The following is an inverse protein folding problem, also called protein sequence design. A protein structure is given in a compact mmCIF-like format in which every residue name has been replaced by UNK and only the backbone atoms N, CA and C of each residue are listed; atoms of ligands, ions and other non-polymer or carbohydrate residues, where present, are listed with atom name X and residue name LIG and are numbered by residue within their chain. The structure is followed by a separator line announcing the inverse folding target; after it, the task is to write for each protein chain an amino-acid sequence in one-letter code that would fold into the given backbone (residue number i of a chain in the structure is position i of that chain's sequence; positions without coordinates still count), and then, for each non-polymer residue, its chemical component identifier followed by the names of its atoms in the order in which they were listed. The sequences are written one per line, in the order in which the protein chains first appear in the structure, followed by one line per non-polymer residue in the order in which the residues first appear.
data_IF_808176311022
#
_entry.id   IF_808176311022
#
_cell.length_a   1.000
_cell.length_b   1.000
_cell.length_c   1.000
_cell.angle_alpha   90.00
_cell.angle_beta   90.00
_cell.angle_gamma   90.00
#
_symmetry.space_group_name_H-M   'P 1'
#
loop_
_entity.id
_entity.type
_entity.pdbx_description
1 polymer ?
#
# COMPACT_ATOMS: atom_id res chain seq x y z
N UNK A 1 -22.44 -2.37 21.36
CA UNK A 1 -21.82 -1.13 20.32
C UNK A 1 -21.90 -1.58 19.16
N UNK A 2 -22.09 -1.09 17.91
CA UNK A 2 -21.73 -1.43 16.58
C UNK A 2 -19.69 -1.78 16.53
N UNK A 3 -19.68 -3.22 16.04
CA UNK A 3 -18.32 -2.78 15.48
C UNK A 3 -17.36 -1.92 14.07
N UNK A 4 -16.40 -1.12 14.65
CA UNK A 4 -15.93 0.02 14.33
C UNK A 4 -15.50 -0.50 12.53
N UNK A 5 -15.42 0.21 11.58
CA UNK A 5 -14.65 -0.13 10.29
C UNK A 5 -13.52 -0.26 10.19
N UNK A 6 -13.22 -1.51 9.72
CA UNK A 6 -11.59 -2.26 9.48
C UNK A 6 -11.60 -1.82 8.18
N UNK A 7 -10.33 -1.28 7.51
CA UNK A 7 -9.90 -1.17 6.63
C UNK A 7 -7.95 -1.34 6.40
N UNK A 8 -7.69 -1.89 5.32
CA UNK A 8 -6.46 -2.41 5.02
C UNK A 8 -6.54 -2.19 3.95
N UNK A 9 -4.71 -1.66 4.32
CA UNK A 9 -3.84 -1.25 3.25
C UNK A 9 -2.17 -1.23 3.39
N UNK A 10 -1.31 -0.89 2.57
CA UNK A 10 0.16 -1.17 2.76
C UNK A 10 0.85 0.74 2.86
N UNK A 11 1.92 0.79 3.21
CA UNK A 11 2.19 2.10 3.47
C UNK A 11 3.50 1.93 2.82
N UNK A 12 3.69 0.80 1.87
CA UNK A 12 4.94 0.88 1.73
C UNK A 12 5.19 -0.92 1.00
N UNK A 13 5.68 -0.98 -0.08
CA UNK A 13 5.92 -2.24 -1.14
C UNK A 13 7.30 -2.36 -2.14
N UNK A 14 7.14 -3.23 -2.34
CA UNK A 14 8.12 -4.12 -3.41
C UNK A 14 8.15 -3.89 -4.91
N UNK A 15 8.48 -2.82 -4.89
CA UNK A 15 8.27 -1.82 -6.56
C UNK A 15 9.82 -2.14 -7.29
N UNK A 16 9.22 -1.83 -8.78
CA UNK A 16 10.17 -1.98 -9.71
C UNK A 16 11.25 -0.78 -9.64
N UNK A 17 10.69 0.60 -8.42
CA UNK A 17 12.03 1.13 -7.87
C UNK A 17 12.66 0.30 -6.80
N UNK A 18 12.09 -0.50 -6.14
CA UNK A 18 12.83 -1.26 -5.34
C UNK A 18 11.75 -0.74 -4.15
N UNK A 19 12.00 -0.97 -2.95
CA UNK A 19 11.51 -0.36 -1.49
C UNK A 19 10.81 0.79 -1.89
N UNK A 20 9.63 1.09 -1.44
CA UNK A 20 8.74 2.33 -1.96
C UNK A 20 8.05 2.58 -1.17
N UNK A 21 7.91 3.99 -0.54
CA UNK A 21 6.85 3.91 0.74
C UNK A 21 6.52 5.60 0.85
N UNK A 22 5.11 5.69 1.17
CA UNK A 22 4.15 6.90 1.11
C UNK A 22 3.67 6.97 2.79
N UNK A 23 4.75 6.54 3.69
CA UNK A 23 4.43 6.42 5.25
C UNK A 23 4.24 7.99 6.08
N UNK A 24 4.88 8.87 4.88
CA UNK A 24 4.44 10.63 5.75
C UNK A 24 2.72 10.57 5.71
N UNK A 25 1.70 9.61 4.59
CA UNK A 25 0.97 9.77 4.71
C UNK A 25 -0.28 8.57 5.21
N UNK A 26 0.38 7.91 6.36
CA UNK A 26 -0.24 7.10 7.07
C UNK A 26 -1.40 7.71 7.89
N UNK A 27 -0.89 9.16 9.06
CA UNK A 27 -1.57 9.79 9.35
C UNK A 27 -0.88 11.42 9.03
N UNK A 28 -1.36 12.32 8.67
CA UNK A 28 -0.63 12.99 8.46
C UNK A 28 -0.48 14.37 9.52
N UNK A 29 0.47 15.13 10.14
CA UNK A 29 0.79 16.04 11.08
C UNK A 29 -0.59 16.29 11.32
N UNK A 30 -0.59 17.25 10.43
CA UNK A 30 -2.06 18.34 11.05
C UNK A 30 -3.45 17.41 11.08
N UNK A 31 -3.43 16.63 11.02
CA UNK A 31 -4.95 15.57 11.30
C UNK A 31 -4.66 14.56 12.89
N UNK A 32 -2.85 14.93 12.74
CA UNK A 32 -2.62 14.01 14.07
C UNK A 32 -2.76 14.37 15.36
N UNK A 33 -3.13 14.30 16.27
CA UNK A 33 -2.98 14.52 17.89
C UNK A 33 -1.88 13.08 18.70
N UNK A 34 -1.86 12.18 18.29
CA UNK A 34 -1.07 11.63 18.54
C UNK A 34 -0.27 10.52 17.17
N UNK A 35 1.43 10.44 17.30
CA UNK A 35 2.23 9.32 16.22
C UNK A 35 2.98 8.52 17.48
N UNK A 36 2.86 7.61 17.42
CA UNK A 36 3.72 6.67 18.34
C UNK A 36 4.86 5.83 17.37
N UNK A 37 5.84 6.03 17.38
CA UNK A 37 6.82 5.34 16.51
C UNK A 37 7.99 4.18 17.42
N UNK A 38 7.08 3.10 17.17
CA UNK A 38 7.77 2.26 18.20
C UNK A 38 9.60 1.69 16.92
N UNK A 39 10.34 1.41 17.97
CA UNK A 39 11.70 1.02 17.50
C UNK A 39 11.77 -0.02 18.62
N UNK A 40 12.88 -0.98 17.80
CA UNK A 40 13.37 -2.26 18.38
C UNK A 40 13.76 -3.04 17.26
N UNK A 41 14.66 -4.07 17.21
CA UNK A 41 14.62 -5.17 16.45
C UNK A 41 13.85 -6.13 16.24
N UNK A 42 13.87 -6.76 14.86
CA UNK A 42 13.14 -8.18 14.42
C UNK A 42 12.98 -8.55 15.86
N UNK A 43 11.55 -9.44 15.48
CA UNK A 43 11.54 -10.31 16.83
C UNK A 43 10.87 -9.22 17.96
N UNK A 44 11.02 -8.29 17.89
CA UNK A 44 10.95 -7.61 19.95
C UNK A 44 9.28 -7.24 20.21
N UNK A 45 8.48 -7.95 18.75
CA UNK A 45 6.88 -7.71 19.23
C UNK A 45 6.19 -6.72 18.74
N UNK A 46 6.14 -5.79 18.03
CA UNK A 46 5.75 -4.72 17.09
C UNK A 46 4.66 -5.20 16.68
N UNK A 47 4.38 -5.68 15.84
CA UNK A 47 3.18 -6.15 15.10
C UNK A 47 2.21 -6.74 16.24
N UNK A 48 2.77 -7.46 17.27
CA UNK A 48 1.59 -8.14 18.28
C UNK A 48 1.86 -6.79 19.06
N UNK A 49 2.38 -5.96 19.24
CA UNK A 49 2.16 -5.04 20.63
C UNK A 49 1.02 -4.16 19.37
N UNK A 50 0.27 -3.79 18.08
CA UNK A 50 0.05 -3.22 17.42
C UNK A 50 -1.11 -4.09 17.42
N UNK A 51 -1.48 -5.40 17.03
CA UNK A 51 -2.71 -6.18 16.65
C UNK A 51 -3.28 -6.13 18.48
N UNK A 52 -2.48 -6.28 19.70
CA UNK A 52 -3.31 -6.05 20.80
C UNK A 52 -3.93 -4.88 20.79
N UNK A 53 -3.20 -3.65 20.68
CA UNK A 53 -4.13 -2.43 21.05
C UNK A 53 -5.37 -1.87 20.24
N UNK A 54 -5.03 -2.76 18.97
CA UNK A 54 -6.08 -2.84 17.88
C UNK A 54 -7.28 -3.29 18.34
N UNK A 55 -7.06 -4.61 19.07
CA UNK A 55 -8.15 -5.28 19.39
C UNK A 55 -8.87 -4.77 20.63
N UNK A 56 -8.14 -4.16 21.61
CA UNK A 56 -8.65 -3.57 23.10
C UNK A 56 -9.56 -2.07 22.30
N UNK A 57 -9.46 -1.52 21.58
CA UNK A 57 -9.69 -0.17 21.14
C UNK A 57 -10.93 -0.65 19.41
N UNK A 58 -10.76 -1.56 19.31
CA UNK A 58 -12.27 -1.85 18.33
C UNK A 58 -13.24 -2.88 19.32
N UNK A 59 -12.60 -3.19 20.30
CA UNK A 59 -14.14 -3.81 21.26
C UNK A 59 -15.00 -2.66 21.65
N UNK A 60 -14.63 -1.35 21.80
CA UNK A 60 -14.94 0.33 21.89
C UNK A 60 -15.90 0.64 20.88
N UNK A 61 -16.01 -0.01 19.58
CA UNK A 61 -16.65 0.56 18.34
C UNK A 61 -15.71 1.51 17.27
N UNK A 62 -14.21 1.82 17.67
CA UNK A 62 -13.59 2.52 16.95
C UNK A 62 -13.26 2.01 15.41
N UNK A 63 -13.22 2.99 14.84
CA UNK A 63 -12.64 2.70 13.13
C UNK A 63 -11.11 2.98 13.33
N UNK A 64 -10.81 1.10 12.38
CA UNK A 64 -9.05 1.13 12.79
C UNK A 64 -9.00 0.84 11.04
N UNK A 65 -7.46 1.46 10.36
CA UNK A 65 -6.68 1.39 9.26
C UNK A 65 -5.80 0.29 9.63
N UNK A 66 -5.79 -0.34 9.39
CA UNK A 66 -4.34 -1.66 9.48
C UNK A 66 -3.37 -1.20 8.20
N UNK A 67 -2.40 -0.86 8.45
CA UNK A 67 -1.16 -1.07 7.43
C UNK A 67 -0.21 -1.82 7.17
N UNK A 68 -0.42 -2.71 6.50
CA UNK A 68 0.62 -4.31 6.07
C UNK A 68 1.59 -4.38 5.64
N UNK A 69 2.25 -4.57 5.86
CA UNK A 69 4.11 -4.96 6.07
C UNK A 69 4.03 -5.88 4.74
N UNK A 70 4.41 -5.08 3.29
CA UNK A 70 4.38 -5.87 1.68
C UNK A 70 5.68 -6.84 2.29
N UNK A 71 6.35 -7.19 2.93
CA UNK A 71 7.58 -8.27 3.12
C UNK A 71 7.05 -9.39 4.01
N UNK A 72 5.56 -9.34 4.80
CA UNK A 72 4.77 -10.01 6.07
C UNK A 72 3.51 -9.57 6.07
N UNK A 73 2.81 -9.84 4.92
CA UNK A 73 1.07 -9.49 4.85
C UNK A 73 0.48 -9.64 5.98
N UNK A 74 1.18 -10.61 7.15
CA UNK A 74 0.65 -11.21 8.44
C UNK A 74 0.72 -10.23 9.54
N UNK A 75 1.77 -9.61 9.00
CA UNK A 75 2.49 -8.08 9.95
C UNK A 75 1.67 -7.20 9.80
N UNK A 76 2.38 -5.95 10.99
CA UNK A 76 1.67 -4.43 10.60
C UNK A 76 2.76 -3.90 10.87
N UNK A 77 2.83 -2.65 10.12
CA UNK A 77 3.85 -1.88 9.66
C UNK A 77 3.28 -0.20 10.58
N UNK A 78 2.00 -0.36 10.55
CA UNK A 78 1.22 0.62 11.57
C UNK A 78 0.05 0.36 11.67
N UNK A 79 -0.67 0.81 12.77
CA UNK A 79 -2.14 1.01 12.74
C UNK A 79 -2.39 2.30 13.02
N UNK A 80 -3.89 2.61 12.58
CA UNK A 80 -4.38 4.11 12.67
C UNK A 80 -5.64 4.30 12.97
N UNK A 81 -5.90 4.79 14.01
CA UNK A 81 -7.54 4.96 14.92
C UNK A 81 -7.67 6.53 13.91
N UNK A 82 -8.36 7.17 12.95
CA UNK A 82 -8.67 7.72 12.28
C UNK A 82 -9.39 8.83 13.20
N UNK A 83 -10.89 8.80 14.01
CA UNK A 83 -11.80 9.19 14.93
C UNK A 83 -11.18 9.89 16.15
N UNK A 84 -9.84 9.07 16.37
CA UNK A 84 -8.86 9.50 17.75
C UNK A 84 -7.76 10.72 16.77
N UNK A 85 -7.63 10.69 15.47
CA UNK A 85 -6.08 11.13 15.38
C UNK A 85 -5.33 10.57 16.12
N UNK A 86 -5.15 9.03 16.01
CA UNK A 86 -3.70 8.59 16.84
C UNK A 86 -3.50 7.63 15.52
N UNK A 87 -2.18 7.46 15.87
CA UNK A 87 -1.22 6.05 14.89
C UNK A 87 -0.30 5.68 15.56
N UNK A 88 0.03 4.22 15.16
CA UNK A 88 1.07 3.41 16.12
C UNK A 88 1.74 2.92 14.52
N UNK A 89 3.50 3.46 14.27
CA UNK A 89 3.99 3.13 13.21
C UNK A 89 5.28 2.06 13.68
N UNK A 90 5.58 1.39 13.02
CA UNK A 90 6.87 0.72 12.85
C UNK A 90 7.59 1.57 12.25
N UNK A 91 9.01 2.45 12.72
CA UNK A 91 10.01 2.98 12.79
C UNK A 91 11.44 2.73 12.68
N UNK A 92 11.46 1.40 12.62
CA UNK A 92 12.69 0.75 11.94
C UNK A 92 12.79 0.21 10.71
N UNK A 93 14.31 0.03 10.27
CA UNK A 93 14.59 -0.55 8.93
C UNK A 93 13.64 -1.48 8.40
N UNK A 94 13.35 -1.31 7.43
CA UNK A 94 13.71 -0.29 5.91
C UNK A 94 13.01 0.57 6.10
N UNK A 95 11.98 0.98 6.97
CA UNK A 95 10.79 2.30 7.15
C UNK A 95 11.04 3.26 8.49
N UNK A 96 12.64 3.73 8.11
CA UNK A 96 13.03 4.37 9.15
C UNK A 96 12.22 6.13 9.11
N UNK A 97 11.28 5.86 10.20
CA UNK A 97 10.63 6.84 11.05
C UNK A 97 10.75 7.69 11.77
N UNK A 98 11.51 9.19 11.95
CA UNK A 98 12.19 10.07 12.89
C UNK A 98 10.65 10.71 13.58
N UNK A 99 10.80 11.24 14.72
CA UNK A 99 9.67 12.05 15.51
C UNK A 99 9.77 13.39 14.25
N UNK A 100 9.09 14.33 13.95
CA UNK A 100 8.63 15.54 13.11
C UNK A 100 8.46 16.22 13.77
N UNK A 101 7.47 16.57 15.09
CA UNK A 101 7.19 17.00 16.44
C UNK A 101 7.29 16.55 17.48
N UNK A 102 8.07 16.56 17.92
CA UNK A 102 8.79 15.37 19.00
C UNK A 102 7.93 16.07 20.18
N UNK A 103 7.39 15.30 20.95
CA UNK A 103 6.35 15.73 22.55
C UNK A 103 5.23 16.41 21.96
N UNK A 104 4.87 17.00 20.66
CA UNK A 104 3.65 17.64 21.21
C UNK A 104 2.47 16.61 20.16
N UNK A 105 3.27 15.68 19.44
CA UNK A 105 2.22 15.04 18.44
C UNK A 105 3.35 13.73 17.91
N UNK A 106 4.69 13.79 18.15
CA UNK A 106 5.32 12.36 17.97
C UNK A 106 6.15 11.83 19.11
N UNK A 107 6.12 10.68 19.94
CA UNK A 107 6.92 9.89 20.69
C UNK A 107 7.18 8.56 19.88
N UNK A 108 8.55 8.65 20.54
CA UNK A 108 9.34 7.54 20.61
C UNK A 108 9.50 5.88 21.66
N UNK A 109 8.69 5.05 21.16
CA UNK A 109 8.09 3.81 21.96
C UNK A 109 9.43 2.84 21.61
N UNK A 110 10.46 2.97 22.62
CA UNK A 110 11.67 1.89 22.22
C UNK A 110 11.71 0.30 22.60
N UNK A 111 10.94 -0.65 21.95
CA UNK A 111 10.56 -1.89 22.57
C UNK A 111 12.20 -2.69 22.45
N UNK A 112 13.03 -1.98 22.53
CA UNK A 112 14.55 -2.41 22.54
C UNK A 112 15.13 -2.45 23.96
N UNK A 113 14.51 -1.48 24.34
CA UNK A 113 15.15 -1.46 26.31
C UNK A 113 14.34 -2.89 26.98
N UNK A 114 13.72 -3.74 26.06
CA UNK A 114 13.05 -4.95 27.16
C UNK A 114 14.32 -5.94 26.53
N UNK A 115 15.30 -6.03 25.53
CA UNK A 115 16.08 -7.26 25.43
C UNK A 115 17.11 -7.48 26.64
N UNK A 116 17.74 -8.48 26.13
CA UNK A 116 18.80 -9.03 27.05
C UNK A 116 20.23 -8.71 25.42
N UNK A 117 21.04 -7.44 26.26
CA UNK A 117 22.20 -7.05 25.48
C UNK A 117 22.91 -8.46 25.14
N UNK A 118 23.38 -8.59 26.64
CA UNK A 118 24.40 -10.07 26.38
C UNK A 118 24.19 -11.29 25.40
N UNK A 119 22.93 -11.51 25.10
CA UNK A 119 22.41 -12.38 24.54
C UNK A 119 22.56 -12.45 23.13
N UNK A 120 22.14 -11.18 22.70
CA UNK A 120 21.77 -10.99 21.68
C UNK A 120 23.46 -10.20 20.94
N UNK A 121 24.30 -9.70 21.78
CA UNK A 121 26.00 -9.62 21.44
C UNK A 121 26.79 -11.16 20.92
N UNK A 122 26.16 -11.86 21.90
CA UNK A 122 26.68 -13.28 21.39
C UNK A 122 26.22 -13.90 19.94
N UNK A 123 25.18 -13.65 19.35
CA UNK A 123 24.34 -13.83 18.22
C UNK A 123 25.21 -12.47 16.71
N UNK A 124 26.51 -11.59 17.66
CA UNK A 124 26.22 -10.36 16.66
C UNK A 124 26.52 -10.98 15.18
N UNK A 125 27.56 -11.88 14.56
CA UNK A 125 28.11 -12.36 13.51
C UNK A 125 27.31 -13.16 13.04
N UNK A 126 26.69 -13.84 13.69
CA UNK A 126 25.22 -14.19 12.85
C UNK A 126 24.12 -13.15 12.21
N UNK A 127 24.18 -12.45 13.19
CA UNK A 127 22.91 -11.66 12.53
C UNK A 127 23.60 -10.42 11.73
N UNK A 128 24.55 -10.30 11.48
CA UNK A 128 25.23 -9.44 11.08
C UNK A 128 25.35 -9.84 9.37
N UNK A 129 25.69 -11.29 9.00
CA UNK A 129 25.28 -12.22 8.19
C UNK A 129 23.81 -12.27 7.64
N UNK A 130 23.15 -12.74 8.40
CA UNK A 130 21.79 -13.05 8.00
C UNK A 130 21.24 -11.58 7.69
N UNK A 131 21.82 -10.69 8.17
CA UNK A 131 20.92 -9.08 7.78
C UNK A 131 22.10 -8.88 6.35
N UNK A 132 22.92 -9.12 6.16
CA UNK A 132 23.60 -8.85 5.02
C UNK A 132 22.67 -10.25 3.75
N UNK A 133 23.01 -10.97 3.77
CA UNK A 133 21.48 -12.50 2.98
C UNK A 133 20.70 -11.59 2.84
N UNK A 134 19.76 -11.12 3.84
CA UNK A 134 18.51 -10.33 3.72
C UNK A 134 18.52 -9.46 2.41
N UNK A 135 19.46 -8.48 3.01
CA UNK A 135 19.45 -7.72 1.88
C UNK A 135 19.68 -7.71 0.70
N UNK A 136 20.56 -9.02 0.11
CA UNK A 136 20.96 -9.07 -0.91
C UNK A 136 19.48 -9.87 -1.92
N UNK A 137 19.08 -10.46 -1.21
CA UNK A 137 17.85 -11.31 -1.75
C UNK A 137 16.84 -10.13 -1.57
N UNK A 138 16.59 -9.30 -0.93
CA UNK A 138 15.98 -8.08 -1.36
C UNK A 138 16.06 -7.59 -2.65
N UNK A 139 17.63 -6.72 -2.74
CA UNK A 139 18.26 -6.44 -4.20
C UNK A 139 18.14 -7.20 -5.34
N UNK A 140 17.88 -8.35 -5.08
CA UNK A 140 17.89 -9.51 -6.33
C UNK A 140 16.66 -9.45 -6.85
N UNK A 141 15.35 -9.27 -6.21
CA UNK A 141 13.77 -9.04 -6.34
C UNK A 141 13.74 -8.03 -7.21
N UNK A 142 14.27 -6.92 -6.56
CA UNK A 142 14.03 -5.83 -6.98
C UNK A 142 14.63 -5.66 -8.67
N UNK A 143 15.17 -6.56 -9.11
CA UNK A 143 16.16 -6.19 -10.10
C UNK A 143 15.27 -7.34 -10.99
N UNK A 144 14.61 -8.08 -10.43
CA UNK A 144 13.53 -9.22 -11.10
C UNK A 144 12.39 -8.56 -11.47
N UNK A 145 11.64 -7.46 -10.27
CA UNK A 145 10.51 -7.03 -11.13
C UNK A 145 10.81 -5.48 -11.74
N UNK A 146 12.04 -4.76 -11.26
CA UNK A 146 12.62 -4.23 -12.76
C UNK A 146 12.38 -4.51 -14.38
N UNK A 147 13.06 -6.10 -13.98
CA UNK A 147 12.94 -6.45 -15.79
C UNK A 147 11.57 -7.06 -15.95
N UNK A 148 10.60 -7.54 -15.43
CA UNK A 148 9.26 -7.57 -15.13
C UNK A 148 8.64 -6.11 -15.73
N UNK A 149 8.67 -4.99 -15.30
CA UNK A 149 7.98 -3.67 -15.50
C UNK A 149 8.50 -3.71 -16.94
N UNK A 150 9.87 -3.87 -17.28
CA UNK A 150 10.79 -3.45 -18.67
C UNK A 150 9.90 -4.24 -19.57
N UNK A 151 9.23 -5.29 -19.53
CA UNK A 151 8.32 -6.04 -20.52
C UNK A 151 6.89 -5.76 -20.29
N UNK A 152 6.36 -5.26 -19.00
CA UNK A 152 5.35 -4.96 -19.00
C UNK A 152 5.17 -3.66 -19.54
N UNK A 153 5.72 -2.95 -19.80
CA UNK A 153 6.24 -1.73 -20.18
C UNK A 153 5.79 -1.41 -22.04
N UNK A 154 6.51 -2.99 -22.14
CA UNK A 154 6.71 -2.83 -24.16
C UNK A 154 4.74 -3.03 -24.20
N UNK A 155 4.42 -3.73 -23.58
CA UNK A 155 2.67 -4.40 -23.65
C UNK A 155 1.88 -2.97 -23.75
N UNK A 156 2.07 -2.06 -22.63
CA UNK A 156 1.21 -0.35 -22.52
C UNK A 156 1.69 0.12 -23.88
N UNK A 157 3.03 0.07 -24.49
CA UNK A 157 2.94 1.22 -25.86
C UNK A 157 2.06 0.54 -27.35
N UNK A 158 2.42 -1.11 -26.59
CA UNK A 158 1.43 -1.50 -27.88
C UNK A 158 -0.03 -1.51 -27.74
N UNK A 159 -1.07 -1.58 -26.77
CA UNK A 159 -2.23 -1.54 -26.31
C UNK A 159 -2.07 0.14 -26.21
N UNK A 160 -1.72 1.08 -26.02
CA UNK A 160 -1.28 2.77 -26.21
C UNK A 160 -1.70 3.19 -27.66
N UNK A 161 -0.18 2.12 -28.51
CA UNK A 161 -0.94 2.39 -30.09
C UNK A 161 -2.02 2.07 -30.59
N UNK A 162 -2.98 1.16 -30.22
CA UNK A 162 -4.09 0.51 -30.85
C UNK A 162 -5.43 1.59 -30.21
N UNK A 163 -4.97 2.07 -28.84
CA UNK A 163 -6.53 3.08 -28.65
C UNK A 163 -7.01 3.84 -29.52
N UNK A 164 -7.99 4.08 -29.64
CA UNK A 164 -8.98 4.75 -29.80
C UNK A 164 -9.28 6.24 -28.72
N UNK A 165 -7.95 6.94 -28.79
CA UNK A 165 -7.67 8.18 -27.90
C UNK A 165 -8.90 8.89 -28.03
N UNK A 166 -9.47 8.98 -28.99
CA UNK A 166 -10.57 10.41 -29.12
C UNK A 166 -12.18 10.20 -28.49
N UNK A 167 -12.01 8.68 -29.04
CA UNK A 167 -13.49 7.69 -27.90
C UNK A 167 -13.15 8.06 -26.61
N UNK A 168 -12.11 7.62 -26.25
CA UNK A 168 -11.57 7.37 -24.64
C UNK A 168 -11.15 9.13 -23.84
N UNK A 169 -11.46 9.96 -24.55
CA UNK A 169 -11.28 11.39 -24.48
C UNK A 169 -13.04 11.77 -23.90
N UNK A 170 -13.82 11.70 -24.70
CA UNK A 170 -14.85 11.55 -24.99
C UNK A 170 -16.06 10.84 -23.32
N UNK A 171 -15.39 9.80 -23.49
CA UNK A 171 -15.67 8.88 -22.10
C UNK A 171 -15.28 9.25 -20.75
N UNK A 172 -13.87 9.62 -21.16
CA UNK A 172 -13.22 10.64 -19.53
C UNK A 172 -14.03 12.12 -19.41
N UNK A 173 -14.46 12.77 -20.56
CA UNK A 173 -15.08 14.01 -20.37
C UNK A 173 -16.22 13.93 -19.62
N UNK A 174 -17.10 12.84 -20.14
CA UNK A 174 -18.68 12.86 -19.03
C UNK A 174 -18.64 11.90 -18.23
N UNK A 175 -17.71 11.14 -17.84
CA UNK A 175 -17.11 10.76 -16.42
C UNK A 175 -16.70 11.83 -15.06
N UNK A 176 -16.12 12.10 -15.74
CA UNK A 176 -15.26 14.10 -15.10
C UNK A 176 -16.96 14.58 -14.99
N UNK A 177 -17.37 15.03 -15.58
CA UNK A 177 -18.93 16.22 -15.61
C UNK A 177 -19.91 15.53 -15.00
N UNK A 178 -20.13 14.06 -14.66
CA UNK A 178 -21.09 12.87 -14.12
C UNK A 178 -20.55 13.12 -12.29
N UNK A 179 -19.21 13.06 -11.99
CA UNK A 179 -18.61 12.70 -10.70
C UNK A 179 -18.58 14.13 -9.96
N UNK A 180 -18.89 15.21 -11.12
CA UNK A 180 -18.23 16.62 -10.55
C UNK A 180 -19.66 17.43 -10.67
N UNK A 181 -20.81 16.93 -11.18
CA UNK A 181 -22.15 17.79 -11.42
C UNK A 181 -22.94 18.39 -10.41
N UNK A 182 -22.87 19.73 -10.71
CA UNK A 182 -23.37 20.61 -9.43
C UNK A 182 -22.15 21.14 -8.85
N UNK A 183 -21.21 20.94 -8.40
CA UNK A 183 -19.85 21.10 -8.06
C UNK A 183 -18.90 22.33 -8.37
N UNK A 184 -18.51 23.14 -7.84
CA UNK A 184 -17.81 24.01 -8.28
C UNK A 184 -16.16 24.04 -7.72
N UNK A 185 -15.64 25.05 -8.88
CA UNK A 185 -14.18 25.21 -8.27
C UNK A 185 -14.07 25.73 -6.71
N UNK A 186 -12.96 25.37 -5.81
CA UNK A 186 -12.48 26.05 -4.44
C UNK A 186 -11.79 26.96 -4.64
N UNK A 187 -11.39 27.99 -3.91
CA UNK A 187 -10.43 28.77 -3.58
C UNK A 187 -9.38 28.07 -2.71
N UNK A 188 -9.43 27.02 -1.94
CA UNK A 188 -8.96 26.15 -1.44
C UNK A 188 -8.28 24.76 -1.70
N UNK A 189 -7.37 24.31 -2.34
CA UNK A 189 -6.78 23.30 -2.47
C UNK A 189 -6.94 21.64 -1.39
N UNK A 190 -8.20 21.07 -2.30
CA UNK A 190 -8.22 19.78 -1.86
C UNK A 190 -7.21 19.33 -0.89
N UNK A 191 -7.03 18.52 0.45
CA UNK A 191 -5.79 17.49 0.62
C UNK A 191 -5.82 15.96 -0.17
N UNK A 192 -4.54 15.18 0.45
CA UNK A 192 -4.06 14.49 -1.01
C UNK A 192 -3.88 13.49 0.54
N UNK A 193 -4.41 11.95 0.04
CA UNK A 193 -3.54 11.06 0.85
C UNK A 193 -2.89 9.97 -0.17
N UNK A 194 -1.72 9.68 -0.18
CA UNK A 194 -0.93 8.36 -0.71
C UNK A 194 -0.81 7.54 -0.36
N UNK A 195 -1.10 6.35 -0.67
CA UNK A 195 -0.94 4.50 0.00
C UNK A 195 -0.96 3.51 -1.20
N UNK A 196 -1.15 2.11 -0.59
CA UNK A 196 -0.98 1.19 -1.55
C UNK A 196 -2.79 0.49 -1.10
N UNK A 197 -3.39 0.29 -2.19
CA UNK A 197 -4.46 -1.05 -2.51
C UNK A 197 -3.90 -2.42 -2.34
N UNK A 198 -2.78 -2.58 -2.68
CA UNK A 198 -1.75 -3.87 -3.32
C UNK A 198 -0.38 -3.78 -3.16
N UNK A 199 -0.17 -4.93 -2.69
CA UNK A 199 1.38 -5.48 -3.20
C UNK A 199 2.08 -6.60 -3.28
N UNK A 200 2.85 -6.42 -3.60
CA UNK A 200 4.01 -7.72 -4.55
C UNK A 200 4.70 -8.30 -2.71
N UNK A 201 4.40 -9.55 -2.24
CA UNK A 201 4.18 -10.00 -1.10
C UNK A 201 5.23 -11.39 -1.34
N UNK A 202 5.80 -12.07 -0.25
CA UNK A 202 6.16 -13.51 -0.24
C UNK A 202 4.76 -14.26 -0.79
N UNK A 203 3.66 -13.99 -0.58
CA UNK A 203 2.60 -14.73 -0.79
C UNK A 203 2.11 -14.61 -2.06
N UNK A 204 2.67 -13.78 -2.85
CA UNK A 204 2.54 -13.38 -4.49
C UNK A 204 1.81 -12.04 -4.14
N UNK A 205 1.11 -11.86 -5.67
CA UNK A 205 0.19 -10.28 -5.28
C UNK A 205 -1.21 -10.18 -4.66
N UNK A 206 -0.59 -9.64 -3.07
CA UNK A 206 -2.12 -9.43 -2.39
C UNK A 206 -2.94 -7.91 -2.24
N UNK A 207 -4.29 -7.85 -2.58
CA UNK A 207 -4.66 -6.53 -2.33
C UNK A 207 -5.88 -6.68 -1.52
N UNK A 208 -6.36 -5.36 -0.92
CA UNK A 208 -7.39 -5.23 0.24
C UNK A 208 -8.04 -4.37 -0.50
N UNK A 209 -8.35 -4.17 -1.51
CA UNK A 209 -9.78 -3.43 -2.45
C UNK A 209 -11.29 -3.76 -1.56
N UNK A 210 -11.20 -4.68 -1.46
CA UNK A 210 -12.87 -4.81 -0.96
C UNK A 210 -12.94 -4.15 0.48
N UNK A 211 -12.19 -4.16 1.52
CA UNK A 211 -12.15 -3.47 2.67
C UNK A 211 -11.92 -1.49 2.50
N UNK A 212 -11.49 -1.23 1.11
CA UNK A 212 -11.25 -0.05 0.71
C UNK A 212 -12.40 0.74 -0.21
N UNK A 213 -12.76 0.07 -1.37
CA UNK A 213 -13.95 0.37 -2.09
C UNK A 213 -15.39 -0.41 -1.22
N UNK A 214 -15.81 0.98 -0.15
CA UNK A 214 -17.15 0.47 0.56
C UNK A 214 -17.99 2.07 -0.04
N UNK A 215 -17.92 2.55 -0.58
CA UNK A 215 -18.57 3.88 -1.31
C UNK A 215 -19.67 3.19 -2.24
N UNK A 216 -21.05 4.77 -2.00
CA UNK A 216 -22.08 4.01 -2.58
C UNK A 216 -22.05 3.92 -4.11
N UNK A 217 -21.20 5.12 -5.02
CA UNK A 217 -20.93 5.10 -6.29
C UNK A 217 -19.42 4.48 -6.20
N UNK A 218 -19.21 3.10 -7.57
CA UNK A 218 -18.04 2.45 -7.50
C UNK A 218 -18.14 2.06 -9.10
N UNK A 219 -16.99 3.32 -9.63
CA UNK A 219 -16.95 3.17 -10.99
C UNK A 219 -15.39 2.05 -10.72
N UNK A 220 -15.91 1.03 -11.74
CA UNK A 220 -15.03 0.49 -12.12
C UNK A 220 -14.43 0.40 -13.92
N UNK A 221 -13.57 0.62 -13.92
CA UNK A 221 -12.70 0.79 -14.77
C UNK A 221 -11.77 -0.51 -15.71
N UNK A 222 -12.80 -1.30 -16.54
CA UNK A 222 -11.87 -2.64 -17.64
C UNK A 222 -10.66 -1.53 -18.13
N UNK A 223 -9.48 -2.75 -18.59
CA UNK A 223 -8.94 -2.16 -19.39
C UNK A 223 -7.39 -2.82 -19.45
N UNK A 224 -6.73 -3.60 -20.49
CA UNK A 224 -5.41 -3.47 -20.40
C UNK A 224 -4.54 -2.48 -20.38
N UNK A 225 -2.83 -2.69 -19.83
CA UNK A 225 -1.86 -2.40 -19.22
C UNK A 225 -1.87 -1.03 -20.78
N UNK A 226 -2.19 0.66 -20.40
CA UNK A 226 -1.68 1.00 -21.85
C UNK A 226 -3.30 1.28 -21.96
N UNK A 227 -3.87 1.29 -21.92
CA UNK A 227 -5.43 1.70 -22.48
C UNK A 227 -5.93 3.29 -22.03
N UNK A 228 -5.53 3.89 -20.92
CA UNK A 228 -5.86 4.98 -20.04
C UNK A 228 -6.63 5.07 -19.43
N UNK A 229 -6.94 3.74 -18.80
CA UNK A 229 -7.42 4.08 -17.23
C UNK A 229 -7.19 5.49 -16.65
N UNK A 230 -5.55 5.03 -16.13
CA UNK A 230 -5.06 5.69 -15.43
C UNK A 230 -5.08 7.50 -15.73
N UNK A 231 -5.62 7.91 -17.05
CA UNK A 231 -5.80 9.42 -17.39
C UNK A 231 -7.20 9.83 -17.07
N UNK A 232 -8.13 8.57 -16.96
CA UNK A 232 -9.39 8.87 -16.43
C UNK A 232 -9.27 9.28 -14.59
N UNK A 233 -8.78 8.05 -14.23
CA UNK A 233 -8.38 8.55 -12.42
C UNK A 233 -7.30 10.13 -12.05
N UNK A 234 -6.69 9.92 -12.84
CA UNK A 234 -5.33 11.43 -12.63
C UNK A 234 -6.57 12.58 -13.26
N UNK A 235 -7.67 12.46 -14.31
CA UNK A 235 -8.33 13.94 -14.27
C UNK A 235 -9.31 14.08 -13.13
N UNK A 236 -9.66 13.06 -13.08
CA UNK A 236 -11.01 12.98 -11.49
C UNK A 236 -10.07 13.43 -10.34
N UNK A 237 -9.20 13.25 -10.09
CA UNK A 237 -8.72 13.46 -9.10
C UNK A 237 -8.08 14.94 -9.29
N UNK A 238 -7.38 15.62 -10.04
CA UNK A 238 -6.63 16.55 -10.19
C UNK A 238 -8.09 17.82 -10.38
N UNK A 239 -9.50 17.11 -10.94
CA UNK A 239 -10.98 18.19 -10.48
C UNK A 239 -11.54 17.70 -9.51
N UNK A 240 -10.76 16.74 -8.14
CA UNK A 240 -11.04 17.19 -6.81
C UNK A 240 -10.36 17.81 -6.29
N UNK A 241 -9.41 17.73 -5.86
CA UNK A 241 -8.42 18.60 -5.57
C UNK A 241 -9.07 20.18 -6.03
N UNK A 242 -8.81 20.47 -7.73
CA UNK A 242 -9.49 22.20 -7.43
C UNK A 242 -11.00 22.50 -7.21
N UNK A 243 -11.74 21.63 -6.52
CA UNK A 243 -13.09 21.49 -5.89
C UNK A 243 -12.74 21.50 -4.30
N UNK A 244 -11.65 21.37 -3.69
CA UNK A 244 -11.16 21.20 -2.46
C UNK A 244 -11.33 19.88 -1.79
N UNK A 245 -11.94 19.05 -2.71
CA UNK A 245 -12.13 18.02 -1.92
C UNK A 245 -10.87 16.80 -1.73
N UNK A 246 -11.03 16.01 -0.40
CA UNK A 246 -10.04 15.23 -0.19
C UNK A 246 -9.94 14.27 -0.80
N UNK A 247 -8.93 13.82 -1.20
CA UNK A 247 -8.58 12.41 -1.69
C UNK A 247 -7.76 11.48 -1.28
N UNK A 248 -8.07 10.18 -1.44
CA UNK A 248 -7.30 8.78 -1.07
C UNK A 248 -6.74 8.18 -2.63
N UNK A 249 -5.86 8.78 -2.55
CA UNK A 249 -4.93 7.52 -4.00
C UNK A 249 -4.09 6.45 -3.57
N UNK A 250 -4.79 5.05 -4.53
CA UNK A 250 -3.88 4.03 -4.47
C UNK A 250 -2.90 3.92 -5.55
N UNK A 251 -1.60 4.04 -5.36
CA UNK A 251 -1.25 3.53 -6.18
C UNK A 251 -0.47 1.88 -6.63
N UNK A 252 0.13 1.86 -7.98
CA UNK A 252 0.20 0.30 -8.47
C UNK A 252 1.67 -0.18 -7.77
N UNK A 253 1.26 -1.37 -7.23
CA UNK A 253 2.61 -2.43 -6.47
C UNK A 253 3.30 -2.37 -7.57
N UNK A 254 3.47 -2.55 -8.97
CA UNK A 254 4.24 -2.61 -9.81
C UNK A 254 5.03 -1.10 -9.81
N UNK A 255 4.25 0.15 -10.41
CA UNK A 255 4.64 1.15 -10.82
C UNK A 255 4.70 2.49 -9.14
N UNK A 256 4.63 2.62 -8.56
CA UNK A 256 4.71 3.16 -7.53
C UNK A 256 3.67 4.73 -7.85
N UNK A 257 4.26 5.25 -8.78
CA UNK A 257 3.68 6.74 -9.31
C UNK A 257 2.56 6.44 -10.43
N UNK A 258 1.89 5.61 -10.46
CA UNK A 258 0.07 5.29 -11.46
C UNK A 258 -0.04 5.18 -10.26
N UNK A 259 -1.15 5.87 -10.74
CA UNK A 259 -2.52 6.21 -9.91
C UNK A 259 -3.20 4.61 -10.47
N UNK A 260 -3.73 4.03 -9.58
CA UNK A 260 -4.78 2.51 -10.36
C UNK A 260 -5.93 2.79 -9.16
N UNK A 261 -6.17 3.62 -8.18
CA UNK A 261 -7.58 3.74 -7.55
C UNK A 261 -7.88 4.86 -6.59
N UNK A 262 -8.70 5.50 -6.48
CA UNK A 262 -9.00 6.62 -5.94
C UNK A 262 -10.56 6.85 -5.00
N UNK A 263 -10.50 7.18 -4.01
CA UNK A 263 -11.64 7.70 -3.54
C UNK A 263 -12.04 8.67 -2.90
N UNK A 264 -13.00 9.73 -3.40
CA UNK A 264 -13.33 10.74 -2.51
C UNK A 264 -14.58 10.83 -1.38
N UNK A 265 -13.55 10.72 -0.80
CA UNK A 265 -15.13 10.40 0.28
C UNK A 265 -16.38 11.45 0.95
N UNK A 266 -15.93 12.56 0.62
CA UNK A 266 -17.47 13.67 0.65
C UNK A 266 -18.07 13.34 -0.55
N UNK A 267 -17.70 12.79 -1.71
CA UNK A 267 -19.07 12.48 -2.55
C UNK A 267 -19.50 11.05 -2.26
N UNK A 268 -18.68 10.06 -1.45
CA UNK A 268 -18.82 8.99 -1.61
C UNK A 268 -18.94 7.46 -2.90
N UNK A 269 -17.67 8.30 -4.01
CA UNK A 269 -17.53 7.94 -4.48
C UNK A 269 -15.85 7.27 -4.97
N UNK A 270 -15.79 5.87 -5.52
CA UNK A 270 -14.76 5.61 -5.43
C UNK A 270 -14.20 4.99 -7.52
N UNK A 271 -13.17 5.04 -7.90
CA UNK A 271 -13.01 4.92 -9.18
C UNK A 271 -11.69 4.15 -8.92
N UNK A 272 -12.13 2.57 -9.69
CA UNK A 272 -10.73 1.62 -9.55
C UNK A 272 -10.47 1.19 -10.76
N UNK A 273 -9.26 1.08 -11.38
CA UNK A 273 -9.15 -0.51 -12.21
C UNK A 273 -9.25 -1.81 -12.12
N UNK A 274 -9.38 -2.49 -12.93
CA UNK A 274 -9.94 -3.89 -12.52
C UNK A 274 -9.17 -4.41 -14.41
N UNK A 275 -8.33 -5.50 -13.77
CA UNK A 275 -7.63 -6.31 -15.27
C UNK A 275 -7.07 -7.55 -14.49
N UNK A 276 -6.36 -8.52 -15.37
CA UNK A 276 -5.99 -9.52 -14.75
C UNK A 276 -4.73 -9.37 -13.79
N UNK A 277 -4.11 -8.58 -13.35
CA UNK A 277 -2.94 -8.34 -12.27
C UNK A 277 -4.02 -8.00 -10.18
N UNK A 278 -4.92 -6.80 -11.25
CA UNK A 278 -6.10 -6.05 -10.22
C UNK A 278 -7.64 -6.50 -10.29
N UNK A 279 -8.07 -7.40 -9.28
CA UNK A 279 -9.42 -7.78 -9.12
C UNK A 279 -10.09 -7.22 -8.02
N UNK A 280 -10.91 -6.48 -7.85
CA UNK A 280 -11.81 -5.74 -6.99
C UNK A 280 -12.59 -6.77 -7.15
N UNK A 281 -13.08 -7.67 -5.94
CA UNK A 281 -14.49 -8.21 -6.15
C UNK A 281 -15.58 -7.09 -5.55
N UNK A 282 -15.50 -6.22 -6.21
CA UNK A 282 -16.87 -4.82 -5.86
C UNK A 282 -17.89 -5.26 -7.23
N UNK A 283 -19.19 -5.08 -6.70
CA UNK A 283 -20.15 -4.63 -7.37
C UNK A 283 -19.96 -3.36 -8.44
N UNK A 284 -19.89 -3.14 -9.26
CA UNK A 284 -19.92 -1.83 -9.67
C UNK A 284 -21.47 -1.12 -9.96
N UNK A 285 -21.24 0.51 -9.69
CA UNK A 285 -22.38 0.84 -9.89
C UNK A 285 -22.43 1.07 -11.81
N UNK A 286 -21.19 1.98 -11.94
CA UNK A 286 -20.74 2.20 -13.18
C UNK A 286 -19.64 1.54 -14.02
N UNK A 287 -19.12 0.56 -14.81
CA UNK A 287 -18.89 -0.28 -15.48
C UNK A 287 -18.23 0.46 -16.81
N UNK A 288 -16.60 0.87 -17.15
CA UNK A 288 -16.48 1.60 -18.24
C UNK A 288 -15.45 0.62 -18.82
N UNK A 289 -15.46 0.07 -20.38
CA UNK A 289 -14.14 -0.96 -20.82
C UNK A 289 -13.38 -0.55 -21.87
N UNK A 290 -12.39 0.01 -21.57
CA UNK A 290 -11.48 0.76 -22.21
C UNK A 290 -10.92 -0.03 -23.31
N UNK A 291 -11.33 -1.28 -23.41
CA UNK A 291 -10.50 -2.27 -24.20
C UNK A 291 -11.70 -2.13 -25.43
N UNK A 292 -13.15 -1.52 -25.26
CA UNK A 292 -14.18 -1.49 -26.25
C UNK A 292 -13.40 -0.63 -27.35
N UNK A 293 -12.62 0.32 -26.63
CA UNK A 293 -11.95 1.12 -27.58
C UNK A 293 -10.43 1.02 -28.58
N UNK A 294 -10.15 -0.27 -28.38
CA UNK A 294 -8.52 -0.88 -29.11
C UNK A 294 -9.03 -0.98 -30.48
N UNK A 295 -8.25 -1.20 -31.44
CA UNK A 295 -8.04 -1.29 -32.50
C UNK A 295 -7.56 -2.59 -32.58
N UNK A 296 -8.48 -3.63 -32.92
CA UNK A 296 -8.06 -5.43 -33.08
C UNK A 296 -7.33 -5.44 -34.25
N UNK A 297 -7.36 -4.64 -35.25
CA UNK A 297 -6.51 -5.18 -36.13
C UNK A 297 -5.15 -4.64 -36.06
N UNK A 298 -4.79 -3.93 -35.60
CA UNK A 298 -3.65 -3.14 -35.03
C UNK A 298 -2.79 -4.08 -34.06
N UNK A 299 -4.02 -4.47 -32.80
CA UNK A 299 -3.18 -5.39 -31.53
C UNK A 299 -3.07 -6.95 -32.56
N UNK A 300 -3.92 -7.67 -33.55
CA UNK A 300 -3.48 -8.88 -34.40
C UNK A 300 -1.97 -8.57 -35.22
N UNK A 301 -1.67 -7.57 -35.43
CA UNK A 301 0.40 -7.55 -35.63
C UNK A 301 0.95 -7.52 -34.85
N UNK A 302 0.49 -7.66 -33.05
CA UNK A 302 1.18 -7.79 -32.05
C UNK A 302 1.32 -8.79 -31.23
N UNK A 303 0.16 -9.47 -31.62
CA UNK A 303 -0.26 -10.87 -31.31
C UNK A 303 1.00 -11.44 -30.29
N UNK A 304 1.21 -11.79 -31.03
CA UNK A 304 3.45 -12.71 -30.66
C UNK A 304 3.93 -12.39 -29.93
N UNK A 305 4.04 -10.86 -29.81
CA UNK A 305 5.05 -10.02 -29.11
C UNK A 305 4.47 -9.98 -27.72
N UNK A 306 2.79 -9.63 -27.72
CA UNK A 306 1.74 -9.30 -26.18
C UNK A 306 2.21 -10.79 -25.46
N UNK A 307 1.38 -11.76 -26.22
CA UNK A 307 2.12 -13.44 -26.00
C UNK A 307 2.99 -13.28 -24.73
N UNK A 308 4.03 -13.07 -25.86
CA UNK A 308 5.45 -13.21 -25.43
C UNK A 308 5.88 -12.61 -24.04
N UNK A 309 5.43 -11.00 -24.02
CA UNK A 309 5.61 -10.26 -22.96
C UNK A 309 4.85 -10.88 -21.73
N UNK A 310 3.68 -11.06 -22.18
CA UNK A 310 2.87 -11.47 -21.23
C UNK A 310 3.78 -12.67 -20.21
N UNK A 311 3.98 -13.79 -20.95
CA UNK A 311 4.27 -15.01 -20.00
C UNK A 311 6.18 -14.71 -19.70
N UNK A 312 6.58 -13.57 -20.17
CA UNK A 312 7.87 -13.29 -19.56
C UNK A 312 7.79 -12.36 -18.45
N UNK A 313 6.92 -11.61 -18.31
CA UNK A 313 6.71 -10.81 -17.07
C UNK A 313 5.89 -11.53 -16.24
N UNK A 314 4.88 -12.48 -16.68
CA UNK A 314 4.72 -14.15 -15.15
C UNK A 314 6.09 -14.39 -14.73
N UNK A 315 6.94 -15.17 -15.60
CA UNK A 315 8.14 -15.78 -15.01
C UNK A 315 8.77 -14.94 -14.44
N UNK A 316 9.35 -13.87 -15.25
CA UNK A 316 10.09 -12.79 -13.83
C UNK A 316 9.59 -12.48 -12.50
N UNK A 317 8.18 -11.99 -12.50
CA UNK A 317 7.48 -11.90 -11.45
C UNK A 317 7.33 -12.96 -10.31
N UNK A 318 6.99 -14.03 -10.60
CA UNK A 318 7.38 -15.17 -10.07
C UNK A 318 8.15 -15.34 -9.48
N UNK A 319 9.46 -14.90 -10.16
CA UNK A 319 10.88 -15.39 -9.69
C UNK A 319 10.99 -14.33 -8.72
N UNK A 320 10.79 -12.95 -8.85
CA UNK A 320 10.69 -11.72 -7.52
C UNK A 320 9.74 -12.08 -6.38
N UNK A 321 8.77 -12.99 -6.93
CA UNK A 321 8.22 -13.00 -5.57
C UNK A 321 8.52 -14.65 -4.61
N UNK A 322 9.00 -15.39 -5.21
CA UNK A 322 10.03 -16.64 -4.38
C UNK A 322 11.08 -15.86 -4.07
N UNK A 323 11.73 -14.76 -4.89
CA UNK A 323 13.11 -13.88 -3.43
C UNK A 323 12.69 -13.43 -2.40
N UNK A 324 11.56 -13.26 -2.67
CA UNK A 324 11.28 -12.32 -1.57
C UNK A 324 10.60 -13.30 -0.34
N UNK A 325 10.60 -14.11 -1.11
CA UNK A 325 9.94 -15.55 0.24
C UNK A 325 11.09 -15.93 0.92
N UNK A 326 12.62 -16.32 -0.02
CA UNK A 326 13.81 -16.14 0.32
C UNK A 326 14.03 -15.39 1.90
N UNK A 327 14.25 -14.18 1.33
CA UNK A 327 14.22 -13.05 2.38
C UNK A 327 13.55 -13.15 3.39
N UNK A 328 12.20 -13.29 3.58
CA UNK A 328 11.02 -13.57 4.33
C UNK A 328 11.71 -14.92 5.61
N UNK A 329 12.35 -15.65 4.74
CA UNK A 329 12.83 -16.80 5.33
C UNK A 329 13.93 -16.48 6.05
N UNK A 330 14.83 -16.24 5.80
CA UNK A 330 16.05 -14.89 6.27
C UNK A 330 16.05 -13.82 7.28
N UNK A 331 14.64 -13.70 7.29
CA UNK A 331 13.97 -12.66 8.32
C UNK A 331 13.62 -13.33 9.50
N UNK A 332 12.80 -14.54 9.35
CA UNK A 332 12.39 -15.32 10.35
C UNK A 332 13.25 -15.59 10.94
N UNK A 333 14.81 -16.49 10.36
CA UNK A 333 15.86 -16.90 10.73
C UNK A 333 16.63 -15.41 11.83
N UNK A 334 16.78 -14.46 11.60
CA UNK A 334 17.37 -13.45 12.09
C UNK A 334 16.40 -13.47 13.27
N UNK A 335 15.23 -13.10 13.28
CA UNK A 335 13.95 -12.80 14.71
C UNK A 335 14.39 -13.93 15.44
N UNK A 336 14.79 -14.96 14.99
CA UNK A 336 15.38 -16.40 16.09
C UNK A 336 16.31 -16.08 17.02
N UNK A 337 17.38 -14.65 16.71
CA UNK A 337 18.17 -14.46 17.85
C UNK A 337 17.92 -12.90 18.50
N UNK A 338 16.64 -12.78 18.37
CA UNK A 338 15.86 -11.69 19.21
C UNK A 338 14.72 -12.03 20.05
N UNK A 339 13.93 -12.96 20.15
CA UNK A 339 13.14 -13.33 20.36
C UNK A 339 13.50 -13.76 21.67
N UNK A 340 14.46 -15.17 21.92
CA UNK A 340 14.72 -15.84 23.08
C UNK A 340 15.04 -14.82 24.32
N UNK A 341 15.85 -13.66 23.79
CA UNK A 341 16.73 -12.51 24.71
C UNK A 341 15.38 -11.43 24.82
N UNK A 342 14.17 -11.09 24.76
CA UNK A 342 13.09 -10.20 25.07
C UNK A 342 12.65 -10.75 26.13
N UNK A 343 12.36 -9.81 26.99
CA UNK A 343 11.14 -9.54 28.26
C UNK A 343 9.69 -9.16 27.43
N UNK A 344 9.29 -10.09 27.42
CA UNK A 344 8.02 -9.98 26.89
C UNK A 344 6.63 -9.57 27.72
N UNK A 345 7.41 -9.90 29.02
CA UNK A 345 6.23 -9.66 29.93
C UNK A 345 6.37 -7.74 30.30
N UNK A 346 7.51 -7.35 30.29
CA UNK A 346 7.64 -5.58 29.93
C UNK A 346 7.56 -5.03 28.78
N UNK A 347 7.23 -5.63 27.32
CA UNK A 347 6.72 -4.83 26.38
C UNK A 347 4.95 -4.68 26.56
N UNK A 348 4.78 -6.18 27.16
CA UNK A 348 2.78 -6.01 27.92
C UNK A 348 2.86 -5.52 28.46
N UNK A 349 3.36 -4.80 29.81
CA UNK A 349 3.24 -3.66 30.50
C UNK A 349 3.16 -2.58 29.94
N UNK A 350 4.14 -2.12 29.08
CA UNK A 350 4.63 -1.02 28.30
C UNK A 350 3.14 -0.60 27.32
N UNK A 351 2.47 -2.03 26.43
CA UNK A 351 1.48 -2.16 25.95
C UNK A 351 -0.11 -1.43 26.71
N UNK A 352 0.09 -2.30 27.58
CA UNK A 352 -1.08 -1.89 28.81
C UNK A 352 -0.83 -0.42 29.44
N UNK A 353 -0.09 0.54 29.66
CA UNK A 353 0.17 1.85 29.66
C UNK A 353 -0.13 2.72 28.86
N UNK A 354 0.25 2.37 27.01
CA UNK A 354 0.06 3.33 25.84
C UNK A 354 -1.60 2.83 26.15
N UNK A 355 -2.16 1.78 26.23
CA UNK A 355 -3.86 1.60 26.14
C UNK A 355 -4.55 2.18 26.64
N UNK A 356 -4.00 2.74 28.06
CA UNK A 356 -4.56 3.66 28.97
C UNK A 356 -4.99 4.82 28.53
N UNK A 357 -3.75 5.28 27.72
CA UNK A 357 -3.66 6.80 27.25
C UNK A 357 -4.30 7.11 25.90
N UNK A 358 -4.34 6.10 25.22
CA UNK A 358 -5.40 6.31 23.84
C UNK A 358 -6.53 6.33 23.89
#
# INVERSE_FOLDING_TARGET
MAKGKERHMFPGGNTSKGFFSYYDFVLPQEKAKRILILKGGPGVGKSSFMKKIAAGLCGEGCDIEYMHCSSDPASFDGIVFPDKGVAIIDGTAPHIIDPKTPGAIDEIINLGQFWNDEGIIENRDKILATNQQTSELFQRAYRYIQAAYSIYKDNEVIYNKAMNHGKANVIISETVDRVFEGIGISEIEGKQRHLFASAITPEGLVNYLSSLITTQERIVLKGNPGTGTERLIERIRSAAIERGLYTESFYCALNPIRLEHLIIPELDVSITTSNEFHNADVKPTLEIDFNEFLDQDMLNKYKEETKFNRKEFETLLNRAIKTIQQAKEKHDELESFYVPNMNFSEVQKCQEEILKRL
#
